data_IF_678052251880
#
_entry.id   IF_678052251880
#
_cell.length_a   1.000
_cell.length_b   1.000
_cell.length_c   1.000
_cell.angle_alpha   90.00
_cell.angle_beta   90.00
_cell.angle_gamma   90.00
#
_symmetry.space_group_name_H-M   'P 1'
#
loop_
_entity.id
_entity.type
_entity.pdbx_description
1 polymer ?
#
# COMPACT_ATOMS: atom_id res chain seq x y z
N UNK A 1 3.09 -27.95 5.59
CA UNK A 1 2.20 -27.46 5.76
C UNK A 1 1.76 -25.59 6.04
N UNK A 2 2.94 -25.57 7.30
CA UNK A 2 2.84 -24.18 7.85
C UNK A 2 3.66 -22.89 6.71
N UNK A 3 4.57 -23.43 5.77
CA UNK A 3 5.62 -22.75 4.63
C UNK A 3 4.04 -22.45 3.99
N UNK A 4 3.13 -23.44 3.63
CA UNK A 4 1.79 -22.98 2.34
C UNK A 4 1.33 -21.84 3.31
N UNK A 5 0.80 -21.84 4.22
CA UNK A 5 -0.02 -21.01 4.69
C UNK A 5 0.34 -19.71 5.25
N UNK A 6 1.71 -19.79 5.08
CA UNK A 6 2.23 -18.51 5.56
C UNK A 6 2.45 -18.06 4.12
N UNK A 7 2.85 -18.17 2.98
CA UNK A 7 2.71 -17.96 1.86
C UNK A 7 1.68 -17.85 1.14
N UNK A 8 0.31 -18.34 1.14
CA UNK A 8 -0.94 -17.89 0.97
C UNK A 8 -1.66 -16.40 1.61
N UNK A 9 -1.52 -16.60 3.11
CA UNK A 9 -1.06 -15.21 3.80
C UNK A 9 -0.90 -13.82 3.15
N UNK A 10 0.84 -14.22 2.86
CA UNK A 10 1.60 -13.54 2.35
C UNK A 10 0.68 -12.98 1.37
N UNK A 11 0.88 -13.20 -0.12
CA UNK A 11 -0.35 -13.35 -1.36
C UNK A 11 -1.30 -12.54 -1.00
N UNK A 12 -2.46 -13.04 -0.29
CA UNK A 12 -3.54 -12.16 0.39
C UNK A 12 -3.42 -10.69 0.43
N UNK A 13 -2.51 -10.96 1.62
CA UNK A 13 -1.66 -9.28 1.87
C UNK A 13 -1.27 -8.44 0.99
N UNK A 14 -1.16 -8.97 0.17
CA UNK A 14 -0.34 -8.26 -0.94
C UNK A 14 -1.55 -7.70 -2.09
N UNK A 15 -1.99 -8.74 -2.39
CA UNK A 15 -3.42 -8.63 -3.12
C UNK A 15 -4.37 -7.40 -3.05
N UNK A 16 -4.71 -7.11 -1.20
CA UNK A 16 -5.42 -6.51 -0.18
C UNK A 16 -5.18 -5.03 -0.73
N UNK A 17 -3.08 -4.89 -0.75
CA UNK A 17 -2.84 -3.69 -0.67
C UNK A 17 -2.88 -2.99 -1.94
N UNK A 18 -1.83 -3.62 -2.90
CA UNK A 18 -1.31 -3.16 -4.04
C UNK A 18 -2.42 -3.55 -4.56
N UNK A 19 -3.65 -4.05 -4.90
CA UNK A 19 -4.75 -4.30 -5.30
C UNK A 19 -5.40 -3.39 -5.26
N UNK A 20 -5.71 -2.96 -3.84
CA UNK A 20 -6.94 -1.86 -3.61
C UNK A 20 -5.92 -0.72 -3.76
N UNK A 21 -4.36 -0.24 -4.19
CA UNK A 21 -4.64 0.97 -4.46
C UNK A 21 -4.40 0.75 -6.21
N UNK A 22 -4.29 -0.08 -6.70
CA UNK A 22 -4.50 -0.12 -8.01
C UNK A 22 -6.11 0.43 -8.44
N UNK A 23 -7.42 -0.57 -8.03
CA UNK A 23 -8.47 0.43 -7.95
C UNK A 23 -8.83 1.46 -7.22
N UNK A 24 -8.17 2.35 -6.02
CA UNK A 24 -8.05 3.50 -6.09
C UNK A 24 -7.94 4.60 -6.51
N UNK A 25 -6.70 4.37 -7.56
CA UNK A 25 -5.71 5.17 -8.31
C UNK A 25 -6.20 4.74 -9.63
N UNK A 26 -6.26 4.13 -10.41
CA UNK A 26 -7.65 3.49 -11.42
C UNK A 26 -8.22 4.10 -12.01
N UNK A 27 -9.21 3.27 -10.91
CA UNK A 27 -10.73 3.03 -11.34
C UNK A 27 -11.46 4.16 -10.54
N UNK A 28 -11.36 4.45 -8.95
CA UNK A 28 -11.85 5.46 -8.21
C UNK A 28 -11.33 6.55 -8.67
N UNK A 29 -10.77 7.28 -8.70
CA UNK A 29 -9.92 8.73 -8.43
C UNK A 29 -10.64 9.25 -9.93
N UNK A 30 -10.08 8.70 -10.89
CA UNK A 30 -10.94 8.90 -12.50
C UNK A 30 -12.59 9.61 -12.17
N UNK A 31 -13.25 8.48 -11.80
CA UNK A 31 -14.77 8.70 -11.82
C UNK A 31 -15.42 9.67 -10.84
N UNK A 32 -14.62 9.94 -9.37
CA UNK A 32 -14.77 10.88 -8.30
C UNK A 32 -14.53 11.95 -8.54
N UNK A 33 -13.51 12.11 -10.01
CA UNK A 33 -13.15 13.23 -10.58
C UNK A 33 -13.56 14.17 -11.43
N UNK A 34 -14.46 12.98 -12.05
CA UNK A 34 -15.29 13.32 -13.39
C UNK A 34 -16.68 13.56 -12.62
N UNK A 35 -17.24 13.02 -11.64
CA UNK A 35 -18.93 13.33 -11.30
C UNK A 35 -18.95 13.75 -9.69
N UNK A 36 -17.97 14.06 -9.08
CA UNK A 36 -18.29 14.66 -7.96
C UNK A 36 -17.43 16.42 -8.11
N UNK A 37 -18.03 17.03 -7.57
CA UNK A 37 -17.31 18.52 -7.05
C UNK A 37 -16.37 18.40 -6.43
N UNK A 38 -15.60 19.63 -6.46
CA UNK A 38 -14.44 19.67 -5.60
C UNK A 38 -14.41 19.26 -3.76
N UNK A 39 -15.81 20.11 -2.82
CA UNK A 39 -16.29 19.43 -1.99
C UNK A 39 -16.44 17.69 -1.56
N UNK A 40 -17.42 17.56 -2.18
CA UNK A 40 -17.86 16.03 -1.89
C UNK A 40 -16.83 15.16 -2.36
N UNK A 41 -16.27 15.35 -3.27
CA UNK A 41 -14.82 14.14 -3.32
C UNK A 41 -13.64 14.38 -3.01
N UNK A 42 -13.49 15.74 -1.66
CA UNK A 42 -12.90 15.37 -0.70
C UNK A 42 -13.25 14.52 0.55
N UNK A 43 -14.45 15.01 0.60
CA UNK A 43 -15.16 14.08 1.92
C UNK A 43 -15.60 12.74 1.40
N UNK A 44 -15.68 11.98 -0.13
CA UNK A 44 -15.68 10.73 -0.09
C UNK A 44 -14.21 10.19 0.03
N UNK A 45 -13.18 11.26 -0.35
CA UNK A 45 -11.86 9.97 -0.21
C UNK A 45 -11.63 10.37 1.04
N UNK A 46 -12.07 10.71 1.92
CA UNK A 46 -12.15 10.76 3.85
C UNK A 46 -12.48 9.46 4.13
N UNK A 47 -13.78 9.14 3.48
CA UNK A 47 -14.57 8.09 3.98
C UNK A 47 -13.94 7.03 3.83
N UNK A 48 -13.70 6.78 2.14
CA UNK A 48 -13.12 5.69 1.71
C UNK A 48 -11.33 5.68 2.40
N UNK A 49 -10.75 6.58 2.92
CA UNK A 49 -9.39 6.17 3.18
C UNK A 49 -9.80 5.81 4.81
N UNK A 50 -11.11 6.26 5.34
CA UNK A 50 -11.39 5.70 6.97
C UNK A 50 -11.87 4.09 6.94
N UNK A 51 -12.19 3.65 6.07
CA UNK A 51 -12.33 2.25 5.42
C UNK A 51 -11.19 1.13 5.13
N UNK A 52 -10.88 2.22 4.63
CA UNK A 52 -9.41 1.05 3.48
C UNK A 52 -8.39 1.41 4.51
N UNK A 53 -7.55 2.33 5.17
CA UNK A 53 -6.79 2.36 5.86
C UNK A 53 -6.34 1.56 6.91
N UNK A 54 -7.38 0.60 7.45
CA UNK A 54 -7.36 0.27 8.19
C UNK A 54 -6.98 -1.69 7.79
N UNK A 55 -7.40 -1.93 6.60
CA UNK A 55 -7.07 -2.79 5.72
C UNK A 55 -5.33 -2.75 5.60
N UNK A 56 -4.96 -1.67 4.97
CA UNK A 56 -4.10 -1.26 4.71
C UNK A 56 -3.15 -2.12 5.78
N UNK A 57 -3.18 -1.33 7.28
CA UNK A 57 -2.63 -2.18 8.56
C UNK A 57 -2.34 -3.73 8.64
N UNK A 58 -3.80 -4.06 8.72
CA UNK A 58 -4.02 -5.49 8.24
C UNK A 58 -2.74 -6.30 7.23
N UNK A 59 -2.50 -5.90 6.16
CA UNK A 59 -2.18 -6.15 5.26
C UNK A 59 -0.22 -5.67 5.44
N UNK A 60 0.08 -4.82 5.72
CA UNK A 60 1.13 -4.90 6.21
C UNK A 60 1.77 -5.61 7.01
N UNK A 61 0.80 -5.67 8.82
CA UNK A 61 1.55 -6.57 9.77
C UNK A 61 1.36 -8.04 9.19
N UNK A 62 0.42 -8.58 8.60
CA UNK A 62 0.25 -9.70 7.53
C UNK A 62 1.53 -10.27 6.70
N UNK A 63 1.99 -9.16 6.08
CA UNK A 63 3.03 -9.07 5.01
C UNK A 63 4.71 -9.20 5.70
N UNK A 64 4.23 -8.27 7.01
CA UNK A 64 5.65 -8.37 8.18
C UNK A 64 6.21 -9.64 8.88
N UNK A 65 4.76 -10.51 9.55
CA UNK A 65 4.53 -11.42 10.08
C UNK A 65 4.82 -12.78 9.47
N UNK A 66 4.16 -12.79 7.84
CA UNK A 66 4.85 -13.56 7.43
C UNK A 66 5.78 -13.92 6.35
N UNK A 67 6.18 -12.76 5.78
CA UNK A 67 7.59 -12.63 4.95
C UNK A 67 9.06 -13.31 5.77
N UNK A 68 9.08 -12.40 7.30
CA UNK A 68 9.62 -12.96 7.97
C UNK A 68 10.33 -14.38 8.46
N UNK A 69 8.37 -14.95 8.73
CA UNK A 69 8.49 -16.09 8.76
C UNK A 69 8.87 -17.40 7.82
N UNK A 70 8.61 -16.47 6.92
CA UNK A 70 9.21 -17.21 5.46
C UNK A 70 10.55 -17.10 5.24
N UNK A 71 11.31 -16.20 5.75
CA UNK A 71 13.09 -16.35 5.91
C UNK A 71 13.23 -16.84 7.02
N UNK A 72 12.89 -17.31 7.96
CA UNK A 72 13.08 -17.74 9.15
C UNK A 72 13.04 -19.61 8.90
N UNK A 73 11.81 -19.88 8.31
CA UNK A 73 11.80 -21.12 7.63
C UNK A 73 12.95 -21.61 6.39
N UNK A 74 13.55 -20.66 5.81
CA UNK A 74 14.25 -20.93 4.74
C UNK A 74 16.02 -21.10 5.17
N UNK A 75 16.07 -20.87 6.97
CA UNK A 75 16.89 -20.83 7.53
C UNK A 75 17.33 -19.62 7.99
N UNK A 76 17.46 -18.79 7.49
CA UNK A 76 17.16 -17.15 8.11
C UNK A 76 18.37 -15.92 6.71
N UNK A 77 18.34 -14.51 7.19
CA UNK A 77 18.40 -14.02 6.10
C UNK A 77 19.75 -13.98 5.41
N UNK A 78 20.86 -14.77 5.70
CA UNK A 78 22.09 -15.55 4.74
C UNK A 78 21.49 -16.47 3.62
N UNK A 79 20.54 -16.81 4.09
CA UNK A 79 20.16 -17.86 2.92
C UNK A 79 18.96 -17.40 2.00
N UNK A 80 18.37 -16.65 2.09
CA UNK A 80 17.50 -16.32 1.23
C UNK A 80 17.98 -15.89 0.06
N UNK A 81 17.59 -15.81 -1.34
CA UNK A 81 18.29 -14.93 -2.25
C UNK A 81 17.86 -13.57 -2.70
N UNK A 82 19.04 -13.03 -3.35
CA UNK A 82 19.06 -11.73 -3.47
C UNK A 82 17.80 -10.99 -4.24
N UNK A 83 16.49 -11.80 -4.54
CA UNK A 83 15.50 -10.78 -4.79
C UNK A 83 14.70 -10.75 -3.40
N UNK A 84 14.86 -11.36 -2.69
CA UNK A 84 13.88 -11.23 -1.32
C UNK A 84 14.28 -10.06 -0.65
N UNK A 85 16.06 -9.94 -0.55
CA UNK A 85 16.18 -8.76 0.11
C UNK A 85 15.72 -7.56 -0.74
N UNK A 86 15.52 -7.37 -1.96
CA UNK A 86 14.92 -6.39 -2.57
C UNK A 86 13.45 -6.18 -2.23
N UNK A 87 12.45 -7.65 -1.93
CA UNK A 87 11.09 -7.40 -1.49
C UNK A 87 10.87 -7.24 -0.34
N UNK A 88 11.89 -6.90 0.32
CA UNK A 88 12.16 -6.68 1.87
C UNK A 88 12.40 -5.44 1.69
N UNK A 89 13.40 -4.77 0.89
CA UNK A 89 13.80 -2.92 0.64
C UNK A 89 12.31 -2.49 0.31
N UNK A 90 11.78 -2.48 -0.63
CA UNK A 90 10.66 -2.39 -1.06
C UNK A 90 9.52 -2.18 -0.30
N UNK A 91 8.75 -3.40 0.30
CA UNK A 91 8.27 -3.26 1.39
C UNK A 91 7.97 -2.49 2.36
N UNK A 92 9.48 -2.46 2.87
CA UNK A 92 9.66 -1.41 4.41
C UNK A 92 9.46 0.10 3.69
N UNK A 93 9.88 0.46 2.34
CA UNK A 93 9.75 2.07 1.68
C UNK A 93 8.69 2.03 1.44
N UNK A 94 7.75 1.39 1.11
CA UNK A 94 6.33 1.17 1.23
C UNK A 94 5.75 1.30 2.35
N UNK A 95 5.91 0.80 3.22
CA UNK A 95 5.71 0.70 4.63
C UNK A 95 5.80 2.24 5.22
N UNK A 96 7.26 2.78 4.87
CA UNK A 96 7.35 4.11 5.42
C UNK A 96 6.38 5.52 4.93
N UNK A 97 6.30 5.02 3.59
CA UNK A 97 5.71 6.01 2.78
C UNK A 97 3.76 5.72 2.95
N UNK A 98 3.30 4.61 3.25
CA UNK A 98 2.19 4.48 4.16
C UNK A 98 2.14 5.45 5.32
N UNK A 99 2.79 5.03 6.26
CA UNK A 99 3.05 5.88 7.65
C UNK A 99 3.22 7.43 7.75
N UNK A 100 3.91 7.96 6.47
CA UNK A 100 3.60 9.18 6.17
C UNK A 100 2.82 9.75 6.04
N UNK A 101 1.53 9.14 5.31
CA UNK A 101 0.15 9.33 4.41
C UNK A 101 -0.72 9.32 6.03
N UNK A 102 -0.81 7.91 6.64
CA UNK A 102 -1.66 8.06 7.67
C UNK A 102 -1.51 9.25 8.79
N UNK A 103 -0.19 9.23 9.35
CA UNK A 103 -0.05 9.93 10.50
C UNK A 103 -0.44 11.81 10.00
N UNK A 104 0.31 11.98 8.72
CA UNK A 104 0.57 13.64 8.81
C UNK A 104 -0.24 14.08 7.68
N UNK A 105 -0.17 13.11 6.28
CA UNK A 105 -1.25 14.12 5.62
C UNK A 105 -2.56 13.55 5.40
N UNK A 106 -3.42 12.04 6.00
CA UNK A 106 -4.58 12.17 6.06
C UNK A 106 -5.24 12.55 7.61
N UNK A 107 -4.12 12.83 8.77
CA UNK A 107 -4.80 13.79 9.47
C UNK A 107 -5.22 15.52 9.06
N UNK A 108 -4.43 15.64 8.25
CA UNK A 108 -4.44 17.33 7.55
C UNK A 108 -5.47 17.36 6.93
N UNK A 109 -6.18 16.31 6.16
CA UNK A 109 -6.96 16.27 4.95
C UNK A 109 -8.86 16.21 5.84
N UNK A 110 -8.09 15.74 7.01
CA UNK A 110 -9.52 14.90 7.72
C UNK A 110 -9.96 16.69 8.48
N UNK A 111 -8.91 17.52 8.80
CA UNK A 111 -9.32 18.99 9.56
C UNK A 111 -9.09 19.87 8.38
N UNK A 112 -8.65 19.91 7.15
CA UNK A 112 -9.09 20.42 6.28
C UNK A 112 -10.56 20.40 5.63
N UNK A 113 -11.23 18.94 5.39
CA UNK A 113 -12.90 18.97 5.48
C UNK A 113 -13.71 19.05 6.57
N UNK A 114 -13.50 19.27 7.86
CA UNK A 114 -14.16 19.51 8.72
C UNK A 114 -14.12 20.74 9.26
N UNK A 115 -13.46 21.76 8.63
CA UNK A 115 -13.30 23.66 8.51
C UNK A 115 -13.63 23.64 7.29
N UNK A 116 -13.97 23.09 6.34
CA UNK A 116 -14.34 23.62 5.10
C UNK A 116 -13.37 24.31 4.36
N UNK A 117 -11.91 23.99 4.26
CA UNK A 117 -10.80 24.76 4.00
C UNK A 117 -10.73 23.42 2.58
N UNK A 118 -11.38 23.84 1.39
CA UNK A 118 -11.29 23.11 0.41
C UNK A 118 -9.77 23.34 -0.34
N UNK A 119 -9.32 24.27 -0.22
CA UNK A 119 -7.83 24.62 -1.23
C UNK A 119 -6.62 23.52 -0.27
N UNK A 120 -6.68 23.78 1.04
CA UNK A 120 -5.88 23.20 1.85
C UNK A 120 -6.19 21.27 1.45
N UNK A 121 -7.11 21.21 1.40
CA UNK A 121 -8.06 19.66 1.33
C UNK A 121 -7.24 19.25 0.21
N UNK A 122 -7.82 20.16 -1.04
CA UNK A 122 -7.20 19.70 -2.43
C UNK A 122 -5.52 19.34 -2.80
N UNK A 123 -4.92 20.22 -1.98
CA UNK A 123 -3.68 20.26 -2.22
C UNK A 123 -2.82 19.00 -1.12
N UNK A 124 -3.53 18.62 0.06
CA UNK A 124 -3.13 17.49 0.70
C UNK A 124 -3.43 16.29 -0.07
N UNK A 125 -5.11 16.12 -0.43
CA UNK A 125 -5.28 15.08 -1.31
C UNK A 125 -4.25 14.95 -2.65
N UNK A 126 -3.96 16.18 -2.90
CA UNK A 126 -2.77 15.94 -4.53
C UNK A 126 -2.03 15.46 -3.85
N UNK A 127 -0.94 15.66 -2.66
CA UNK A 127 0.14 15.06 -1.75
C UNK A 127 -0.56 13.69 -1.53
N UNK A 128 -1.37 13.08 -1.29
CA UNK A 128 -1.68 11.67 -0.26
C UNK A 128 -1.68 10.89 -1.93
N UNK A 129 -2.25 11.29 -3.21
CA UNK A 129 -2.72 10.90 -4.29
C UNK A 129 -1.12 10.64 -5.12
N UNK A 130 -0.07 11.53 -5.23
CA UNK A 130 1.28 11.55 -5.57
C UNK A 130 2.00 10.10 -4.74
N UNK A 131 1.99 10.56 -3.32
CA UNK A 131 2.71 9.31 -2.56
C UNK A 131 1.81 7.50 -3.14
N UNK A 132 0.85 7.52 -3.21
CA UNK A 132 -0.26 6.36 -3.53
C UNK A 132 0.31 5.56 -4.92
N UNK A 133 0.71 6.67 -5.53
CA UNK A 133 1.22 6.55 -7.06
C UNK A 133 2.28 5.85 -6.98
N UNK A 134 3.61 6.64 -6.10
CA UNK A 134 5.05 6.16 -6.13
C UNK A 134 4.79 4.96 -5.13
N UNK A 135 4.08 4.31 -4.42
CA UNK A 135 3.96 3.25 -3.53
C UNK A 135 3.10 2.07 -4.44
N UNK A 136 2.17 2.27 -5.38
CA UNK A 136 1.68 1.40 -6.15
C UNK A 136 2.59 1.21 -7.39
N UNK A 137 3.37 1.95 -7.92
CA UNK A 137 4.91 1.73 -8.81
C UNK A 137 5.47 0.63 -8.26
N UNK A 138 6.19 0.75 -6.68
CA UNK A 138 6.66 0.09 -5.75
C UNK A 138 6.31 -1.02 -5.69
N UNK A 139 5.17 -1.33 -5.37
CA UNK A 139 4.36 -2.59 -4.96
C UNK A 139 4.33 -3.63 -6.29
N UNK A 140 4.12 -2.78 -7.40
CA UNK A 140 4.04 -3.58 -8.80
C UNK A 140 5.49 -4.00 -8.94
N UNK A 141 6.34 -3.30 -9.22
CA UNK A 141 7.77 -4.01 -8.94
C UNK A 141 8.38 -4.82 -8.21
N UNK A 142 8.22 -4.87 -6.86
CA UNK A 142 7.94 -6.03 -5.50
C UNK A 142 7.36 -6.93 -6.21
N UNK A 143 6.16 -7.64 -7.24
CA UNK A 143 5.68 -7.79 -7.56
C UNK A 143 6.64 -8.92 -8.74
N UNK A 144 6.93 -8.32 -9.59
CA UNK A 144 7.83 -8.55 -10.92
C UNK A 144 9.17 -8.98 -10.29
N UNK A 145 9.59 -8.70 -9.54
CA UNK A 145 11.27 -8.89 -8.94
C UNK A 145 10.45 -10.03 -8.38
N UNK A 146 9.70 -10.07 -7.36
CA UNK A 146 9.14 -11.67 -6.85
C UNK A 146 8.35 -12.98 -7.95
N UNK A 147 8.43 -12.76 -8.90
CA UNK A 147 8.39 -13.37 -10.10
C UNK A 147 9.36 -14.01 -10.92
N UNK A 148 10.26 -12.89 -11.22
CA UNK A 148 12.19 -13.03 -11.95
C UNK A 148 12.32 -13.88 -11.13
N UNK A 149 12.48 -13.59 -9.61
CA UNK A 149 13.20 -13.95 -8.90
C UNK A 149 13.24 -15.56 -8.75
N UNK A 150 11.80 -16.01 -8.95
CA UNK A 150 11.42 -17.68 -9.16
C UNK A 150 11.93 -18.20 -10.15
N UNK A 151 11.44 -17.81 -11.84
CA UNK A 151 12.32 -18.14 -12.70
C UNK A 151 13.40 -17.95 -13.22
N UNK A 152 14.35 -17.12 -12.25
CA UNK A 152 15.67 -17.67 -13.11
C UNK A 152 16.67 -18.39 -12.88
N UNK A 153 16.12 -18.52 -11.60
CA UNK A 153 16.88 -19.67 -10.03
C UNK A 153 16.35 -21.09 -9.77
N UNK A 154 15.22 -21.31 -10.49
CA UNK A 154 14.74 -22.90 -10.61
C UNK A 154 15.70 -23.43 -11.40
#
# INVERSE_FOLDING_TARGET
MLFSLLKTLHILACLLWVGGMFFAYVALRPVAAQLLELPLRLQLWVQVFKKFFPWVWVAIFSLLVTGIGIIHLYGGMAQVQWHVHLMLLTGLSMMVIFIHIFFILYQRLQEAVKTQDWQTGGLRLGQIRRLIGINLTLGLVTVVIASLGKSVFM
#
